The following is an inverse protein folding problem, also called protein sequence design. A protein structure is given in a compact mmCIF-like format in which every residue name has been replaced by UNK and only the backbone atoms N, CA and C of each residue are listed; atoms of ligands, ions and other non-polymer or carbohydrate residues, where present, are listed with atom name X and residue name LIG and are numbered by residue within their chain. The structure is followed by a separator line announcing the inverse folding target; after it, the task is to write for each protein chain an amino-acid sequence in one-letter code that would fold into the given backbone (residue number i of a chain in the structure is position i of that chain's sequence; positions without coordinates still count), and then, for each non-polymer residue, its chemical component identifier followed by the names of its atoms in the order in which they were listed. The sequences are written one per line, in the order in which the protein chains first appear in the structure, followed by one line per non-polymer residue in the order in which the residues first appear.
data_IF_783344968968
#
_entry.id   IF_783344968968
#
_cell.length_a   1.000
_cell.length_b   1.000
_cell.length_c   1.000
_cell.angle_alpha   90.00
_cell.angle_beta   90.00
_cell.angle_gamma   90.00
#
_symmetry.space_group_name_H-M   'P 1'
#
loop_
_entity.id
_entity.type
_entity.pdbx_description
1 polymer ?
#
# COMPACT_ATOMS: atom_id res chain seq x y z
N UNK A 1 -32.87 -31.58 -19.06
CA UNK A 1 -33.49 -31.66 -18.57
C UNK A 1 -32.97 -31.90 -16.57
N UNK A 2 -32.63 -33.43 -16.84
CA UNK A 2 -32.07 -33.75 -15.82
C UNK A 2 -30.56 -33.19 -15.42
N UNK A 3 -29.96 -33.59 -16.18
CA UNK A 3 -28.79 -32.38 -15.92
C UNK A 3 -28.78 -31.02 -15.83
N UNK A 4 -30.15 -30.23 -16.03
CA UNK A 4 -29.61 -28.85 -15.54
C UNK A 4 -30.66 -28.60 -14.55
N UNK A 5 -31.35 -29.58 -13.40
CA UNK A 5 -31.29 -29.99 -12.36
C UNK A 5 -30.17 -30.00 -11.75
N UNK A 6 -29.50 -30.97 -12.03
CA UNK A 6 -28.33 -31.84 -11.14
C UNK A 6 -27.12 -30.16 -11.42
N UNK A 7 -26.92 -29.80 -11.69
CA UNK A 7 -26.09 -27.94 -12.30
C UNK A 7 -26.64 -27.43 -11.17
N UNK A 8 -27.96 -26.99 -11.32
CA UNK A 8 -28.98 -25.85 -10.34
C UNK A 8 -28.34 -26.48 -8.64
N UNK A 9 -28.57 -27.87 -8.71
CA UNK A 9 -28.67 -28.30 -6.81
C UNK A 9 -27.09 -28.30 -6.39
N UNK A 10 -26.46 -28.70 -7.69
CA UNK A 10 -24.83 -28.01 -7.32
C UNK A 10 -24.19 -27.41 -7.05
N UNK A 11 -24.88 -25.72 -7.58
CA UNK A 11 -24.60 -24.42 -7.59
C UNK A 11 -25.75 -23.59 -6.63
N UNK A 12 -26.62 -24.60 -6.00
CA UNK A 12 -27.64 -23.53 -5.10
C UNK A 12 -26.30 -23.97 -3.47
N UNK A 13 -25.89 -25.43 -3.82
CA UNK A 13 -25.56 -25.88 -2.79
C UNK A 13 -24.16 -25.21 -1.98
N UNK A 14 -23.19 -24.87 -3.60
CA UNK A 14 -22.20 -24.44 -3.30
C UNK A 14 -22.16 -22.94 -3.00
N UNK A 15 -23.39 -22.44 -3.15
CA UNK A 15 -24.25 -20.97 -2.81
C UNK A 15 -24.22 -20.90 -1.10
N UNK A 16 -24.79 -22.06 -0.98
CA UNK A 16 -25.15 -22.17 0.53
C UNK A 16 -23.92 -22.70 1.43
N UNK A 17 -23.03 -23.24 1.05
CA UNK A 17 -21.96 -23.34 1.37
C UNK A 17 -20.91 -21.96 2.01
N UNK A 18 -20.75 -21.43 1.19
CA UNK A 18 -20.18 -20.30 1.06
C UNK A 18 -21.24 -19.32 1.66
N UNK A 19 -22.59 -18.70 2.02
CA UNK A 19 -23.18 -18.14 2.58
C UNK A 19 -23.20 -18.54 3.90
N UNK A 20 -22.46 -19.66 4.29
CA UNK A 20 -22.67 -20.30 5.85
C UNK A 20 -21.00 -19.69 6.13
N UNK A 21 -20.14 -19.69 5.32
CA UNK A 21 -18.59 -19.43 5.35
C UNK A 21 -18.54 -18.01 5.87
N UNK A 22 -19.55 -16.82 4.90
CA UNK A 22 -19.63 -15.90 5.22
C UNK A 22 -20.21 -15.37 6.36
N UNK A 23 -20.84 -16.37 7.40
CA UNK A 23 -21.71 -16.11 7.99
C UNK A 23 -20.71 -16.72 9.24
N UNK A 24 -20.28 -17.90 9.16
CA UNK A 24 -19.31 -18.06 10.02
C UNK A 24 -18.16 -16.80 10.49
N UNK A 25 -17.79 -16.11 9.04
CA UNK A 25 -17.42 -15.22 9.32
C UNK A 25 -17.54 -13.98 9.99
N UNK A 26 -18.97 -13.80 9.94
CA UNK A 26 -19.44 -12.73 10.38
C UNK A 26 -19.98 -12.93 11.75
N UNK A 27 -20.07 -14.23 12.27
CA UNK A 27 -20.08 -14.16 13.82
C UNK A 27 -18.50 -13.94 14.73
N UNK A 28 -18.14 -14.29 13.91
CA UNK A 28 -16.40 -14.10 14.33
C UNK A 28 -16.35 -12.61 14.76
N UNK A 29 -17.00 -11.87 13.61
CA UNK A 29 -17.12 -10.08 13.67
C UNK A 29 -17.72 -9.56 14.48
N UNK A 30 -18.67 -10.66 15.52
CA UNK A 30 -19.66 -10.47 16.41
C UNK A 30 -19.08 -10.52 17.75
N UNK A 31 -18.04 -10.98 17.76
CA UNK A 31 -17.54 -11.23 19.21
C UNK A 31 -16.16 -10.41 19.65
N UNK A 32 -15.51 -10.38 18.01
CA UNK A 32 -14.13 -9.25 18.57
C UNK A 32 -14.18 -8.41 17.13
N UNK A 33 -14.31 -7.15 17.52
CA UNK A 33 -14.13 -6.45 16.03
C UNK A 33 -12.27 -6.50 15.72
N UNK A 34 -12.47 -7.20 14.49
CA UNK A 34 -10.95 -7.31 13.65
C UNK A 34 -10.16 -5.95 13.52
N UNK A 35 -9.48 -5.64 14.07
CA UNK A 35 -8.60 -4.63 13.73
C UNK A 35 -7.22 -4.27 13.05
N UNK A 36 -7.26 -5.20 12.33
CA UNK A 36 -5.97 -5.69 11.36
C UNK A 36 -6.09 -6.59 10.45
N UNK A 37 -5.94 -6.67 9.17
CA UNK A 37 -6.37 -7.96 8.01
C UNK A 37 -4.78 -8.58 8.43
N UNK A 38 -4.84 -9.66 7.73
CA UNK A 38 -3.85 -10.70 7.15
C UNK A 38 -3.59 -9.85 5.90
N UNK A 39 -1.84 -10.20 5.35
CA UNK A 39 -1.73 -9.18 4.14
C UNK A 39 -1.05 -7.50 4.68
N UNK A 40 -1.74 -7.17 6.09
CA UNK A 40 -1.54 -5.57 5.92
C UNK A 40 0.04 -5.65 6.28
N UNK A 41 0.25 -4.42 5.67
CA UNK A 41 1.99 -4.72 6.17
C UNK A 41 1.71 -2.82 7.44
N UNK A 42 2.11 -3.27 8.56
CA UNK A 42 1.86 -2.92 9.89
C UNK A 42 3.32 -2.01 9.81
N UNK A 43 4.45 -1.98 9.49
CA UNK A 43 5.36 -1.56 9.40
C UNK A 43 6.50 -1.35 8.43
N UNK A 44 7.35 -0.48 8.05
CA UNK A 44 8.50 -0.86 7.44
C UNK A 44 10.07 0.24 7.77
N UNK A 45 10.82 -0.40 7.60
CA UNK A 45 12.11 0.03 8.05
C UNK A 45 13.08 0.21 6.19
N UNK A 46 14.18 1.13 6.21
CA UNK A 46 15.18 1.15 5.48
C UNK A 46 16.67 1.28 5.94
N UNK A 47 17.34 -0.45 5.52
CA UNK A 47 18.78 0.14 5.99
C UNK A 47 19.57 -0.15 4.78
N UNK A 48 20.13 1.06 5.02
CA UNK A 48 21.09 1.55 4.46
C UNK A 48 22.43 1.18 5.23
N UNK A 49 23.42 0.23 4.39
CA UNK A 49 24.57 -0.32 4.81
C UNK A 49 25.79 0.39 3.66
N UNK A 50 27.07 0.88 3.96
CA UNK A 50 27.96 1.09 3.28
C UNK A 50 29.26 0.88 3.40
N UNK A 51 30.11 0.31 2.75
CA UNK A 51 31.37 0.07 2.60
C UNK A 51 32.05 0.75 4.10
N UNK A 52 32.97 0.51 4.82
CA UNK A 52 33.58 0.91 5.77
C UNK A 52 33.34 1.55 6.90
N UNK A 53 31.53 1.64 6.32
CA UNK A 53 30.89 2.21 7.89
C UNK A 53 30.65 1.41 8.80
N UNK A 54 29.96 1.40 10.26
CA UNK A 54 29.46 0.43 10.67
C UNK A 54 28.15 -0.06 10.61
N UNK A 55 28.00 -1.50 10.58
CA UNK A 55 26.52 -1.61 9.96
C UNK A 55 25.54 -1.94 11.63
N UNK A 56 24.32 -1.67 10.95
CA UNK A 56 23.07 -1.90 12.79
C UNK A 56 23.34 -3.20 12.71
N UNK A 57 23.34 -3.59 14.38
CA UNK A 57 22.92 -4.83 14.79
C UNK A 57 21.59 -5.39 14.31
N UNK A 58 21.77 -6.10 14.11
CA UNK A 58 20.01 -7.26 14.26
C UNK A 58 18.66 -6.97 15.08
N UNK A 59 19.50 -6.22 16.37
CA UNK A 59 18.54 -5.92 17.20
C UNK A 59 17.88 -4.90 17.64
N UNK A 60 18.78 -3.79 16.80
CA UNK A 60 18.35 -2.20 16.45
C UNK A 60 17.52 -2.11 15.62
N UNK A 61 17.84 -2.89 14.38
CA UNK A 61 16.31 -3.30 13.35
C UNK A 61 15.56 -3.47 13.63
N UNK A 62 15.13 -4.87 14.46
CA UNK A 62 13.83 -5.15 15.11
C UNK A 62 13.34 -4.32 15.80
N UNK A 63 14.23 -3.71 17.07
CA UNK A 63 13.41 -2.70 18.02
C UNK A 63 12.79 -1.73 16.91
N UNK A 64 13.65 -1.23 15.89
CA UNK A 64 13.53 -0.09 15.40
C UNK A 64 11.24 -0.65 14.32
N UNK A 65 11.83 -1.61 13.87
CA UNK A 65 10.76 -2.34 13.08
C UNK A 65 9.12 -2.53 13.83
N UNK A 66 9.62 -2.77 15.13
CA UNK A 66 8.54 -3.06 16.43
C UNK A 66 8.08 -2.14 16.90
N UNK A 67 8.93 -0.96 17.60
CA UNK A 67 8.65 0.74 17.83
C UNK A 67 7.32 0.98 16.43
N UNK A 68 7.71 1.03 15.49
CA UNK A 68 6.94 1.84 14.43
C UNK A 68 5.68 0.38 14.36
N UNK A 69 5.60 -0.48 14.31
CA UNK A 69 4.57 -1.27 14.28
C UNK A 69 3.54 -1.56 15.32
N UNK A 70 3.93 -1.07 16.65
CA UNK A 70 3.08 -1.13 17.71
C UNK A 70 2.45 0.56 17.93
N UNK A 71 3.03 1.53 17.62
CA UNK A 71 2.82 2.71 17.14
C UNK A 71 1.69 2.85 16.42
N UNK A 72 1.72 1.96 14.91
CA UNK A 72 0.74 2.11 14.06
C UNK A 72 -0.39 1.20 14.45
N UNK A 73 -0.11 0.42 15.06
CA UNK A 73 -1.51 -0.75 16.04
C UNK A 73 -2.08 0.11 17.03
N UNK A 74 -1.39 0.99 17.86
CA UNK A 74 -1.54 2.03 18.72
C UNK A 74 -2.74 3.07 18.50
N UNK A 75 -2.14 3.63 17.61
CA UNK A 75 -2.98 4.64 17.01
C UNK A 75 -4.18 3.96 16.21
N UNK A 76 -4.51 3.34 15.96
CA UNK A 76 -5.58 2.60 15.35
C UNK A 76 -6.92 2.08 16.48
N UNK A 77 -6.32 1.09 17.39
CA UNK A 77 -7.18 0.71 18.71
C UNK A 77 -6.85 0.98 19.29
N UNK A 78 -6.60 2.38 19.52
CA UNK A 78 -6.87 3.53 20.82
C UNK A 78 -6.22 3.07 22.27
N UNK A 79 -4.91 1.96 21.93
CA UNK A 79 -4.14 1.40 23.44
C UNK A 79 -3.03 2.09 23.32
N UNK A 80 -2.26 1.60 24.34
CA UNK A 80 -1.03 1.92 24.64
C UNK A 80 -0.11 1.40 23.68
N UNK A 81 1.17 1.66 22.72
CA UNK A 81 1.97 0.94 21.98
C UNK A 81 2.60 -0.31 22.96
N UNK A 82 2.97 0.22 24.38
CA UNK A 82 3.72 -1.21 25.08
C UNK A 82 2.32 -2.38 25.71
N UNK A 83 1.06 -2.34 25.29
CA UNK A 83 0.42 -3.17 25.16
C UNK A 83 0.46 -3.96 24.07
N UNK A 84 0.80 -4.03 22.70
CA UNK A 84 0.35 -4.42 21.75
C UNK A 84 1.74 -5.53 21.53
N UNK A 85 1.55 -6.95 21.60
CA UNK A 85 1.95 -7.64 21.48
C UNK A 85 1.82 -8.21 20.02
N UNK A 86 3.35 -8.77 19.59
CA UNK A 86 3.56 -8.81 18.00
C UNK A 86 4.48 -9.90 18.19
N UNK A 87 3.91 -10.86 17.62
CA UNK A 87 4.69 -12.69 17.59
C UNK A 87 5.31 -12.73 15.96
N UNK A 88 6.66 -12.37 15.54
CA UNK A 88 7.34 -12.85 14.49
C UNK A 88 7.11 -14.26 14.05
N UNK A 89 7.24 -14.47 13.03
CA UNK A 89 7.44 -16.23 12.18
C UNK A 89 9.45 -16.41 12.52
N UNK A 90 9.47 -17.73 12.70
CA UNK A 90 10.93 -17.66 12.59
C UNK A 90 11.90 -17.42 11.88
N UNK A 91 11.05 -17.02 9.87
CA UNK A 91 11.86 -16.92 9.15
C UNK A 91 12.39 -15.78 9.28
N UNK A 92 11.78 -14.59 10.13
CA UNK A 92 11.83 -13.67 9.94
C UNK A 92 13.24 -12.93 10.50
N UNK A 93 13.80 -13.32 11.49
CA UNK A 93 15.06 -13.42 12.07
C UNK A 93 16.18 -13.73 11.20
N UNK A 94 15.92 -14.63 10.47
CA UNK A 94 16.97 -14.78 8.72
C UNK A 94 16.70 -13.93 7.88
N UNK A 95 15.87 -13.13 7.83
CA UNK A 95 15.45 -11.67 7.18
C UNK A 95 16.18 -10.66 7.63
N UNK A 96 15.99 -10.47 8.83
CA UNK A 96 16.65 -9.55 9.47
C UNK A 96 18.22 -9.38 9.57
N UNK A 97 18.46 -10.40 9.76
CA UNK A 97 20.20 -11.06 9.88
C UNK A 97 20.82 -11.25 8.49
N UNK A 98 19.97 -11.37 7.68
CA UNK A 98 20.42 -11.13 6.20
C UNK A 98 20.87 -9.58 5.82
N UNK A 99 19.43 -8.88 6.28
CA UNK A 99 19.67 -7.09 5.88
C UNK A 99 20.96 -6.90 6.29
N UNK A 100 21.31 -7.43 7.61
CA UNK A 100 22.33 -6.62 8.30
C UNK A 100 23.98 -7.24 7.85
N UNK A 101 23.91 -8.30 7.54
CA UNK A 101 25.53 -9.03 7.44
C UNK A 101 25.21 -8.93 5.82
N UNK A 102 24.46 -8.77 4.86
CA UNK A 102 24.63 -9.17 3.36
C UNK A 102 25.92 -8.25 2.75
N UNK A 103 25.47 -8.06 1.12
CA UNK A 103 25.85 -6.90 0.55
C UNK A 103 25.78 -5.82 0.85
N UNK A 104 26.91 -4.50 1.22
CA UNK A 104 26.25 -3.49 1.26
C UNK A 104 25.21 -2.77 0.45
N UNK A 105 24.22 -2.52 0.75
CA UNK A 105 23.30 -1.56 -0.46
C UNK A 105 22.31 -1.00 0.82
N UNK A 106 21.00 -0.82 0.05
CA UNK A 106 19.92 -0.31 0.48
C UNK A 106 18.76 -1.87 0.53
N UNK A 107 18.73 -1.76 1.56
CA UNK A 107 17.30 -2.77 1.86
C UNK A 107 16.33 -2.28 2.59
N UNK A 108 15.16 -3.01 2.75
CA UNK A 108 14.13 -2.81 2.85
C UNK A 108 13.53 -4.17 3.24
N UNK A 109 12.84 -3.67 4.76
CA UNK A 109 12.36 -4.46 5.66
C UNK A 109 10.77 -4.23 5.77
N UNK A 110 10.04 -5.28 5.76
CA UNK A 110 8.46 -5.06 5.61
C UNK A 110 7.84 -5.64 6.53
N UNK A 111 7.19 -5.22 7.66
CA UNK A 111 6.25 -6.64 8.58
C UNK A 111 5.07 -6.28 8.06
N UNK A 112 4.23 -7.85 7.59
CA UNK A 112 3.60 -7.91 7.00
C UNK A 112 2.37 -9.24 8.09
N UNK A 113 1.18 -8.96 7.96
CA UNK A 113 0.25 -9.53 8.93
C UNK A 113 0.08 -11.10 8.77
N UNK A 114 0.30 -12.06 9.14
CA UNK A 114 0.15 -13.21 8.73
C UNK A 114 -1.31 -13.95 8.70
N UNK A 115 -2.16 -13.07 9.73
CA UNK A 115 -3.63 -13.87 10.12
C UNK A 115 -4.72 -12.49 10.79
N UNK A 116 -6.16 -12.26 10.17
CA UNK A 116 -6.68 -11.33 10.91
C UNK A 116 -6.26 -11.58 12.44
N UNK A 117 -6.36 -10.19 12.90
CA UNK A 117 -6.30 -9.66 14.62
C UNK A 117 -7.53 -8.96 14.88
N UNK A 118 -7.73 -10.15 16.20
CA UNK A 118 -9.27 -9.03 16.97
C UNK A 118 -8.37 -8.41 17.74
N UNK A 119 -8.94 -7.13 18.29
CA UNK A 119 -8.81 -6.06 19.56
C UNK A 119 -8.25 -7.47 20.83
N UNK A 120 -7.27 -7.06 21.40
CA UNK A 120 -6.29 -7.71 22.46
C UNK A 120 -6.11 -9.31 22.29
N UNK A 121 -5.78 -9.28 20.74
CA UNK A 121 -5.59 -10.93 20.77
C UNK A 121 -3.72 -10.23 20.02
N UNK A 122 -2.50 -10.98 20.32
CA UNK A 122 -1.28 -10.60 19.70
C UNK A 122 -1.24 -10.62 18.01
N UNK A 123 -0.57 -10.20 17.51
CA UNK A 123 -0.60 -10.03 16.31
C UNK A 123 0.63 -10.78 15.97
N UNK A 124 0.40 -11.66 14.91
CA UNK A 124 1.41 -12.68 14.38
C UNK A 124 1.99 -12.02 12.63
N UNK A 125 2.83 -11.80 12.29
CA UNK A 125 3.35 -11.42 11.21
C UNK A 125 4.88 -12.12 10.64
N UNK A 126 5.10 -11.93 9.84
CA UNK A 126 6.22 -12.17 9.05
C UNK A 126 6.98 -10.79 8.47
N UNK A 127 8.50 -10.77 8.46
CA UNK A 127 8.99 -9.95 7.95
C UNK A 127 9.54 -10.54 6.52
N UNK A 128 9.41 -9.48 5.19
CA UNK A 128 9.85 -9.71 3.95
C UNK A 128 11.20 -8.65 3.78
N UNK A 129 11.95 -9.52 3.24
CA UNK A 129 13.72 -8.68 2.88
C UNK A 129 13.10 -8.22 1.25
N UNK A 130 13.91 -7.08 0.90
CA UNK A 130 13.62 -6.56 -0.88
C UNK A 130 14.80 -5.58 -0.79
N UNK A 131 15.91 -5.80 -1.46
CA UNK A 131 16.97 -4.42 -2.22
C UNK A 131 15.70 -3.37 -2.77
N UNK A 132 16.42 -1.96 -2.40
CA UNK A 132 15.80 -0.73 -2.87
C UNK A 132 16.74 0.09 -3.56
N UNK A 133 16.02 0.66 -4.46
CA UNK A 133 17.07 1.59 -5.40
C UNK A 133 16.31 2.82 -5.87
N UNK A 134 16.89 4.02 -6.29
CA UNK A 134 16.09 4.74 -6.25
C UNK A 134 15.86 4.73 -7.49
N UNK A 135 14.01 5.04 -7.94
CA UNK A 135 13.22 4.72 -9.06
C UNK A 135 13.02 5.59 -10.02
N UNK A 136 12.73 7.15 -9.43
CA UNK A 136 12.58 8.38 -9.97
C UNK A 136 13.30 9.71 -9.06
N UNK A 137 13.85 10.06 -10.06
CA UNK A 137 14.50 11.46 -9.69
C UNK A 137 13.11 12.86 -9.33
N UNK A 138 13.16 13.38 -8.15
CA UNK A 138 12.28 14.37 -8.28
C UNK A 138 12.22 15.47 -9.15
N UNK A 139 10.66 15.81 -9.74
CA UNK A 139 10.34 16.04 -10.72
C UNK A 139 9.99 15.60 -12.12
N UNK A 140 10.68 14.37 -11.52
CA UNK A 140 9.85 12.84 -12.85
C UNK A 140 9.08 13.31 -13.84
N UNK A 141 8.73 13.09 -14.71
CA UNK A 141 7.28 13.25 -15.63
C UNK A 141 6.70 12.02 -15.22
N UNK A 142 6.20 11.31 -14.50
CA UNK A 142 5.09 10.22 -14.63
C UNK A 142 4.05 9.74 -15.56
N UNK A 143 3.52 10.85 -15.33
CA UNK A 143 2.64 11.02 -16.73
C UNK A 143 2.29 12.47 -17.39
N UNK A 144 2.04 11.87 -18.21
CA UNK A 144 1.60 13.64 -19.35
C UNK A 144 0.17 13.24 -20.30
N UNK A 145 -1.30 13.84 -20.11
CA UNK A 145 -1.91 13.36 -21.27
C UNK A 145 -3.13 15.35 -21.31
N UNK A 146 -2.18 15.45 -22.51
CA UNK A 146 -3.15 16.64 -23.12
C UNK A 146 -4.24 16.08 -23.57
N UNK A 147 -5.00 17.14 -24.29
CA UNK A 147 -6.00 17.53 -25.30
C UNK A 147 -7.25 17.24 -24.07
N UNK A 148 -6.82 17.78 -22.73
CA UNK A 148 -8.24 17.29 -22.30
C UNK A 148 -9.23 18.47 -22.68
N UNK A 149 -10.68 18.33 -22.83
CA UNK A 149 -11.49 19.48 -23.42
C UNK A 149 -11.98 20.40 -21.82
N UNK A 150 -12.14 21.61 -22.65
CA UNK A 150 -12.84 22.50 -21.72
C UNK A 150 -13.74 22.48 -21.13
N UNK A 151 -14.21 23.35 -19.91
CA UNK A 151 -15.83 23.11 -19.45
C UNK A 151 -16.10 21.77 -19.34
N UNK A 152 -15.36 20.86 -18.72
CA UNK A 152 -15.49 19.13 -17.95
C UNK A 152 -16.37 19.79 -16.66
N UNK A 153 -17.48 19.00 -16.50
CA UNK A 153 -18.54 18.24 -15.53
C UNK A 153 -17.54 17.59 -14.36
N UNK A 154 -17.89 17.89 -12.91
CA UNK A 154 -16.65 17.41 -12.14
C UNK A 154 -16.71 16.24 -12.01
N UNK A 155 -17.65 15.21 -12.31
CA UNK A 155 -17.35 13.61 -12.43
C UNK A 155 -16.75 13.46 -13.33
N UNK A 156 -16.66 14.10 -14.68
CA UNK A 156 -15.99 13.51 -15.87
C UNK A 156 -14.26 13.89 -15.66
N UNK A 157 -14.00 14.90 -15.03
CA UNK A 157 -12.91 15.33 -14.65
C UNK A 157 -12.42 14.52 -13.26
N UNK A 158 -13.17 14.31 -12.54
CA UNK A 158 -12.63 13.35 -11.79
C UNK A 158 -12.12 11.94 -12.60
N UNK A 159 -13.01 11.45 -13.15
CA UNK A 159 -13.02 9.77 -14.30
C UNK A 159 -11.92 9.75 -14.69
N UNK A 160 -11.31 10.93 -15.32
CA UNK A 160 -10.21 11.27 -15.98
C UNK A 160 -8.86 11.61 -15.45
N UNK A 161 -8.85 12.19 -14.30
CA UNK A 161 -7.91 11.98 -13.02
C UNK A 161 -7.28 10.89 -12.19
N UNK A 162 -8.29 10.16 -12.08
CA UNK A 162 -8.75 8.72 -11.37
C UNK A 162 -7.42 8.13 -12.89
N UNK A 163 -8.16 8.04 -13.86
CA UNK A 163 -8.08 7.10 -14.39
C UNK A 163 -6.05 7.21 -15.01
N UNK A 164 -5.59 8.61 -14.84
CA UNK A 164 -3.85 9.02 -15.11
C UNK A 164 -3.53 8.20 -13.94
N UNK A 165 -4.04 8.80 -12.48
CA UNK A 165 -2.85 8.38 -11.28
C UNK A 165 -3.23 6.47 -11.22
N UNK A 166 -4.06 6.19 -11.62
CA UNK A 166 -4.43 4.47 -12.05
C UNK A 166 -3.00 3.92 -12.91
N UNK A 167 -2.86 4.90 -14.02
CA UNK A 167 -1.67 4.41 -14.82
C UNK A 167 -0.09 4.90 -14.83
N UNK A 168 -0.13 6.30 -13.52
CA UNK A 168 0.89 6.19 -12.41
C UNK A 168 1.40 4.76 -11.62
N UNK A 169 0.50 4.74 -10.95
CA UNK A 169 0.02 3.61 -10.22
C UNK A 169 0.75 2.07 -10.90
N UNK A 170 0.31 1.92 -12.05
CA UNK A 170 0.43 0.56 -12.97
C UNK A 170 2.01 1.02 -13.45
N UNK A 171 2.42 2.10 -13.49
CA UNK A 171 3.93 2.22 -14.41
C UNK A 171 4.67 2.46 -13.22
N UNK A 172 4.78 3.30 -11.93
CA UNK A 172 5.53 2.82 -10.84
C UNK A 172 5.60 1.31 -10.46
N UNK A 173 4.66 0.65 -10.38
CA UNK A 173 5.27 -0.53 -10.17
C UNK A 173 5.67 -1.51 -10.88
N UNK A 174 5.44 -1.21 -12.25
CA UNK A 174 6.24 -1.94 -13.32
C UNK A 174 7.92 -1.61 -13.05
N UNK A 175 8.39 -0.04 -13.05
CA UNK A 175 9.17 -0.16 -12.91
C UNK A 175 10.09 0.19 -11.51
N UNK A 176 9.30 -0.90 -10.89
CA UNK A 176 10.06 -1.42 -9.18
C UNK A 176 9.68 -0.88 -7.99
N UNK A 177 8.23 0.20 -7.98
CA UNK A 177 8.41 0.51 -6.42
C UNK A 177 7.44 -0.44 -5.81
N UNK A 178 7.56 -1.01 -4.59
CA UNK A 178 5.92 -2.21 -4.08
C UNK A 178 5.26 -1.52 -3.64
N UNK A 179 4.24 -1.92 -3.92
CA UNK A 179 3.26 -1.51 -3.92
C UNK A 179 2.94 -1.94 -2.03
N UNK A 180 1.92 -1.62 -1.62
CA UNK A 180 1.26 -1.71 -0.63
C UNK A 180 0.74 -3.23 -0.78
N UNK A 181 1.17 -4.55 0.24
CA UNK A 181 0.84 -5.70 0.04
C UNK A 181 -1.09 -5.92 -0.18
N UNK A 182 -1.46 -5.43 0.72
CA UNK A 182 -2.97 -5.11 0.53
C UNK A 182 -3.83 -4.43 -0.14
N UNK A 183 -3.73 -2.94 -0.74
CA UNK A 183 -4.44 -2.25 -0.82
C UNK A 183 -3.62 -2.50 -2.88
N UNK A 184 -2.81 -2.85 -2.75
CA UNK A 184 -1.99 -3.12 -4.57
C UNK A 184 -1.61 -1.38 -4.72
N UNK A 185 -1.43 -0.12 -3.73
CA UNK A 185 -1.05 1.44 -4.23
C UNK A 185 0.28 1.42 -3.96
N UNK A 186 0.71 2.10 -4.90
CA UNK A 186 2.20 3.10 -4.45
C UNK A 186 2.38 4.37 -4.15
N UNK A 187 1.19 5.09 -3.77
CA UNK A 187 1.09 6.41 -3.74
C UNK A 187 0.17 6.58 -2.64
N UNK A 188 0.44 7.40 -1.84
CA UNK A 188 -0.43 8.20 -1.12
C UNK A 188 -1.34 9.69 -0.75
N UNK A 189 -1.64 10.07 -2.18
CA UNK A 189 -2.10 11.55 -2.76
C UNK A 189 -3.54 11.31 -1.70
N UNK A 190 -3.51 12.76 -1.07
CA UNK A 190 -4.73 12.55 -0.26
C UNK A 190 -5.84 12.99 -1.02
N UNK A 191 -7.40 12.83 -0.75
CA UNK A 191 -8.41 13.34 -0.96
C UNK A 191 -8.60 14.65 -1.59
N UNK A 192 -7.88 15.55 -0.30
CA UNK A 192 -8.02 16.92 -0.67
C UNK A 192 -7.51 17.62 -1.90
N UNK A 193 -6.03 16.96 -2.08
CA UNK A 193 -5.13 17.12 -3.45
C UNK A 193 -5.72 16.89 -4.18
N UNK A 194 -6.32 15.85 -4.05
CA UNK A 194 -6.45 15.07 -5.60
C UNK A 194 -8.09 15.60 -6.15
N UNK A 195 -9.13 16.31 -5.03
CA UNK A 195 -9.98 17.36 -5.46
C UNK A 195 -9.50 18.68 -5.61
N UNK A 196 -8.64 19.33 -5.37
CA UNK A 196 -7.91 20.74 -5.77
C UNK A 196 -7.93 20.31 -7.11
N UNK A 197 -6.97 18.83 -7.87
CA UNK A 197 -6.71 18.62 -8.90
C UNK A 197 -7.43 18.67 -9.92
N UNK A 198 -8.69 18.14 -9.46
CA UNK A 198 -10.47 18.32 -10.16
C UNK A 198 -11.13 19.74 -10.35
N UNK A 199 -10.78 20.66 -9.51
CA UNK A 199 -11.24 22.14 -9.33
C UNK A 199 -10.37 22.93 -10.80
N UNK A 200 -8.86 22.40 -10.57
CA UNK A 200 -7.95 22.68 -11.54
C UNK A 200 -8.50 22.55 -12.63
N UNK A 201 -8.76 20.89 -12.88
CA UNK A 201 -9.10 20.54 -14.76
C UNK A 201 -10.75 21.57 -14.75
N UNK A 202 -11.66 21.31 -14.07
CA UNK A 202 -12.76 21.75 -14.41
C UNK A 202 -13.45 23.54 -14.89
N UNK A 203 -12.72 24.33 -14.00
CA UNK A 203 -12.16 25.66 -14.01
C UNK A 203 -11.93 26.31 -15.10
N UNK A 204 -11.30 24.98 -16.44
CA UNK A 204 -9.85 25.21 -17.43
C UNK A 204 -11.16 25.96 -18.81
N UNK A 205 -11.05 27.17 -18.88
CA UNK A 205 -11.75 27.16 -20.41
C UNK A 205 -11.52 26.80 -21.67
N UNK A 206 -10.01 26.34 -21.64
CA UNK A 206 -9.51 25.91 -22.93
C UNK A 206 -8.98 24.26 -22.95
N UNK A 207 -8.94 23.98 -24.14
CA UNK A 207 -8.48 22.76 -23.51
C UNK A 207 -7.01 22.62 -22.52
N UNK A 208 -6.92 21.37 -21.97
CA UNK A 208 -5.87 21.35 -21.08
C UNK A 208 -4.43 19.95 -21.04
N UNK A 209 -3.61 19.96 -21.05
CA UNK A 209 -3.06 19.11 -20.15
C UNK A 209 -2.72 18.72 -18.85
N UNK A 210 -2.73 17.65 -18.11
CA UNK A 210 -2.28 17.24 -17.23
C UNK A 210 -1.26 16.32 -17.44
N UNK A 211 -0.03 17.01 -16.11
CA UNK A 211 1.17 16.55 -16.06
C UNK A 211 1.33 16.04 -14.59
N UNK A 212 1.67 14.51 -14.27
CA UNK A 212 1.80 14.40 -13.01
C UNK A 212 3.53 14.25 -12.60
N UNK A 213 4.17 14.76 -11.60
CA UNK A 213 5.31 14.96 -11.77
C UNK A 213 5.92 14.32 -10.45
N UNK A 214 6.56 13.23 -9.96
CA UNK A 214 7.06 13.01 -8.72
C UNK A 214 7.60 14.36 -7.75
N UNK A 215 7.27 14.42 -6.32
CA UNK A 215 7.16 15.72 -5.19
C UNK A 215 8.93 15.49 -5.27
N UNK A 216 9.22 14.18 -5.09
CA UNK A 216 10.80 14.17 -4.32
C UNK A 216 10.82 12.82 -4.79
N UNK A 217 12.35 12.38 -4.36
CA UNK A 217 13.55 11.60 -5.20
C UNK A 217 12.12 10.04 -4.80
N UNK A 218 11.94 9.09 -5.58
CA UNK A 218 11.52 8.01 -5.37
C UNK A 218 11.94 6.77 -5.60
N UNK A 219 11.97 5.87 -4.51
CA UNK A 219 12.44 4.49 -4.26
C UNK A 219 11.69 3.66 -3.92
N UNK A 220 12.30 2.36 -4.12
CA UNK A 220 11.39 0.89 -4.34
C UNK A 220 10.61 0.86 -3.06
N UNK A 221 10.71 1.73 -2.22
CA UNK A 221 9.86 1.42 -0.67
C UNK A 221 8.91 2.41 -1.32
N UNK A 222 8.55 3.47 -1.64
CA UNK A 222 7.85 4.62 -1.88
C UNK A 222 7.68 5.38 -0.61
N UNK A 223 6.63 6.15 -0.43
CA UNK A 223 5.07 6.00 -1.81
C UNK A 223 5.38 6.86 -2.60
N UNK A 224 4.90 6.83 -3.67
CA UNK A 224 4.90 7.79 -4.75
C UNK A 224 4.39 8.74 -4.52
N UNK A 225 5.13 10.49 -3.99
CA UNK A 225 4.20 11.15 -3.70
C UNK A 225 4.21 11.77 -5.20
N UNK A 226 3.43 13.07 -5.65
CA UNK A 226 2.93 13.53 -7.01
C UNK A 226 2.65 14.97 -6.72
N UNK A 227 2.66 15.70 -7.67
CA UNK A 227 2.27 16.58 -7.86
C UNK A 227 1.82 17.08 -8.97
N UNK A 228 0.44 17.23 -9.13
CA UNK A 228 -0.58 17.53 -10.39
C UNK A 228 -0.74 18.55 -10.85
N UNK A 229 0.07 19.29 -12.25
CA UNK A 229 -0.10 20.49 -12.81
C UNK A 229 -1.11 20.26 -13.80
N UNK A 230 -1.99 21.09 -14.11
CA UNK A 230 -2.58 21.63 -15.07
C UNK A 230 -2.63 22.55 -16.08
N UNK A 231 -2.33 22.74 -17.40
CA UNK A 231 -1.31 23.88 -18.27
C UNK A 231 -2.32 24.01 -19.37
N UNK A 232 -2.87 25.23 -19.61
CA UNK A 232 -3.63 25.33 -21.23
C UNK A 232 -2.54 24.69 -22.24
N UNK A 233 -3.67 24.05 -23.31
CA UNK A 233 -3.08 24.31 -24.41
C UNK A 233 -3.51 25.09 -25.49
N UNK A 234 -2.51 26.13 -26.26
CA UNK A 234 -2.49 27.27 -27.14
C UNK A 234 -3.46 27.02 -28.28
#
# INVERSE_FOLDING_TARGET
LQQERDRLDLEVNALRAESERLREGLEYVREGRIIIFAGEMIAQTVVVTRPGEPRPSPEEVEETLMKSARANIAMRSGTDPEQVEITLDPHSEEMIGECCSGTPGRMILRLIVSENTVQGEPVKGSITLHESRKIYDKGYTLAEVGDIPAGLGQEEAEMRLFAILRGVNSKAQRDGVLPDPLKGTVGNLSASKFFEAVDLVTLREKTSRVIVKAEDDIYTEGPVRVEILVIDEG
#
